data_IF_548015979106
#
_entry.id   IF_548015979106
#
_cell.length_a   1.000
_cell.length_b   1.000
_cell.length_c   1.000
_cell.angle_alpha   90.00
_cell.angle_beta   90.00
_cell.angle_gamma   90.00
#
_symmetry.space_group_name_H-M   'P 1'
#
loop_
_entity.id
_entity.type
_entity.pdbx_description
1 polymer ?
#
# COMPACT_ATOMS: atom_id res chain seq x y z
N UNK A 1 4.38 4.57 3.77
CA UNK A 1 3.34 3.14 2.79
C UNK A 1 4.99 2.04 2.63
N UNK A 2 4.45 0.99 2.83
CA UNK A 2 5.51 0.22 2.56
C UNK A 2 4.85 -1.71 2.13
N UNK A 3 5.61 -2.22 2.58
CA UNK A 3 5.43 -3.89 2.37
C UNK A 3 5.32 -4.81 3.48
N UNK A 4 5.21 -5.79 2.85
CA UNK A 4 5.25 -7.40 4.18
C UNK A 4 4.87 -8.61 3.65
N UNK A 5 5.50 -9.38 3.63
CA UNK A 5 5.13 -10.95 3.32
C UNK A 5 4.63 -11.68 4.45
N UNK A 6 3.80 -12.83 4.27
CA UNK A 6 3.06 -13.50 5.45
C UNK A 6 2.60 -14.80 4.34
N UNK A 7 3.08 -15.44 5.54
CA UNK A 7 3.21 -17.30 4.78
C UNK A 7 2.45 -18.16 6.18
N UNK A 8 2.06 -19.42 5.82
CA UNK A 8 1.35 -19.94 6.32
C UNK A 8 0.08 -20.23 6.46
N UNK A 9 -0.65 -19.63 5.63
CA UNK A 9 -1.96 -19.45 5.24
C UNK A 9 -2.24 -20.88 4.78
N UNK A 10 -3.88 -21.19 5.12
CA UNK A 10 -4.49 -22.32 4.41
C UNK A 10 -4.53 -22.40 2.98
N UNK A 11 -4.47 -23.45 2.37
CA UNK A 11 -4.79 -23.74 0.84
C UNK A 11 -6.13 -23.76 0.78
N UNK A 12 -6.50 -23.04 -0.28
CA UNK A 12 -8.05 -23.36 -0.87
C UNK A 12 -8.14 -24.72 -1.82
N UNK A 13 -9.05 -25.60 -1.50
CA UNK A 13 -9.34 -26.46 -2.80
C UNK A 13 -10.19 -25.98 -3.63
N UNK A 14 -9.46 -25.18 -4.38
CA UNK A 14 -9.95 -24.63 -5.85
C UNK A 14 -9.32 -25.62 -6.85
N UNK A 15 -10.47 -25.61 -8.19
CA UNK A 15 -9.77 -26.10 -8.93
C UNK A 15 -9.21 -25.04 -10.05
N UNK A 16 -8.20 -24.78 -10.26
CA UNK A 16 -7.85 -23.66 -11.46
C UNK A 16 -8.23 -23.90 -12.61
N UNK A 17 -8.95 -23.40 -13.15
CA UNK A 17 -9.36 -23.67 -14.94
C UNK A 17 -8.21 -23.04 -16.00
N UNK A 18 -7.19 -22.78 -15.82
CA UNK A 18 -6.19 -22.81 -16.74
C UNK A 18 -4.88 -23.63 -16.19
N UNK A 19 -4.30 -24.06 -16.76
CA UNK A 19 -2.97 -24.84 -16.42
C UNK A 19 -2.25 -24.77 -15.64
N UNK A 20 -1.88 -23.69 -14.71
CA UNK A 20 -1.29 -23.36 -13.48
C UNK A 20 -1.30 -23.96 -12.28
N UNK A 21 -1.15 -25.31 -12.58
CA UNK A 21 -0.73 -26.15 -11.45
C UNK A 21 0.74 -25.88 -11.17
N UNK A 22 0.44 -25.04 -10.30
CA UNK A 22 1.94 -24.38 -9.20
C UNK A 22 1.58 -23.44 -8.12
N UNK A 23 1.02 -22.46 -8.28
CA UNK A 23 1.04 -21.61 -7.54
C UNK A 23 0.42 -21.79 -5.67
N UNK A 24 1.30 -21.77 -4.71
CA UNK A 24 1.03 -21.73 -3.93
C UNK A 24 0.33 -20.90 -3.39
N UNK A 25 -0.56 -21.11 -2.78
CA UNK A 25 -1.96 -19.89 -2.03
C UNK A 25 -1.42 -19.63 -0.22
N UNK A 26 -0.24 -20.55 -0.09
CA UNK A 26 0.13 -20.43 1.49
C UNK A 26 0.91 -18.60 1.88
N UNK A 27 1.17 -18.18 0.82
CA UNK A 27 2.17 -16.75 1.17
C UNK A 27 1.26 -15.41 0.56
N UNK A 28 1.08 -14.23 0.91
CA UNK A 28 0.41 -13.59 1.07
C UNK A 28 1.57 -12.09 1.08
N UNK A 29 2.12 -11.70 0.01
CA UNK A 29 2.49 -10.29 -0.19
C UNK A 29 1.73 -9.11 0.08
N UNK A 30 1.98 -8.25 0.60
CA UNK A 30 0.71 -7.23 0.92
C UNK A 30 1.78 -5.42 0.38
N UNK A 31 1.02 -4.69 -0.41
CA UNK A 31 1.69 -3.27 -0.38
C UNK A 31 0.18 -2.82 0.04
N UNK A 32 0.67 -1.76 1.66
CA UNK A 32 -0.16 -0.92 2.18
C UNK A 32 0.46 0.27 2.46
N UNK A 33 -0.67 1.59 2.77
CA UNK A 33 -0.65 2.77 2.65
C UNK A 33 -1.00 2.57 4.00
N UNK A 34 -0.94 3.94 5.13
CA UNK A 34 -0.97 4.75 6.44
C UNK A 34 -1.57 6.29 5.85
N UNK A 35 -2.91 6.67 5.96
CA UNK A 35 -2.36 7.94 5.91
C UNK A 35 -1.97 8.71 7.29
N UNK A 36 -1.09 9.80 7.36
CA UNK A 36 -0.81 10.15 8.95
C UNK A 36 -1.39 11.46 9.26
N UNK A 37 -1.64 12.10 7.70
CA UNK A 37 -1.99 13.70 8.19
C UNK A 37 -2.00 14.70 6.65
N UNK A 38 -3.64 15.45 7.01
CA UNK A 38 -4.08 16.07 6.20
C UNK A 38 -3.85 17.42 6.80
N UNK A 39 -3.16 18.49 5.73
CA UNK A 39 -2.50 19.79 6.30
C UNK A 39 -2.59 20.67 4.95
N UNK A 40 -2.87 22.01 5.12
CA UNK A 40 -2.90 22.89 4.20
C UNK A 40 -1.91 23.08 3.87
N UNK A 41 -1.34 23.25 2.12
CA UNK A 41 -0.23 23.06 1.46
C UNK A 41 1.12 23.98 1.67
N UNK A 42 0.66 24.99 2.58
CA UNK A 42 1.96 25.93 3.05
C UNK A 42 2.07 25.20 4.07
N UNK A 43 1.41 24.36 4.89
CA UNK A 43 1.71 23.61 6.35
C UNK A 43 1.96 24.43 7.74
N UNK A 44 0.93 25.85 7.22
CA UNK A 44 0.20 26.66 8.54
C UNK A 44 -0.60 25.84 9.52
N UNK A 45 -1.66 24.82 8.84
CA UNK A 45 -2.48 23.96 9.52
C UNK A 45 -2.89 22.83 9.30
N UNK A 46 -2.71 21.78 10.40
CA UNK A 46 -3.02 20.41 10.73
C UNK A 46 -4.83 20.37 10.42
N UNK A 47 -5.28 20.09 9.22
CA UNK A 47 -7.08 19.82 9.52
C UNK A 47 -6.87 18.31 10.18
N UNK A 48 -6.51 17.46 9.79
CA UNK A 48 -6.33 15.85 10.70
C UNK A 48 -5.04 15.26 10.46
N UNK A 49 -5.15 14.90 11.52
CA UNK A 49 -4.31 13.51 12.11
C UNK A 49 -4.48 12.69 12.32
N UNK A 50 -4.06 11.36 11.95
CA UNK A 50 -4.48 9.65 12.14
C UNK A 50 -3.74 9.76 13.62
N UNK A 51 -4.91 9.25 14.51
CA UNK A 51 -5.01 9.12 15.89
C UNK A 51 -3.93 7.70 16.30
N UNK A 52 -4.01 7.02 15.63
CA UNK A 52 -3.56 5.68 15.58
C UNK A 52 -2.82 5.01 14.34
N UNK A 53 -1.51 5.88 13.80
CA UNK A 53 -1.09 5.38 12.68
C UNK A 53 -0.73 3.81 12.77
N UNK A 54 -0.03 2.95 13.89
CA UNK A 54 0.37 2.14 13.57
C UNK A 54 -1.10 0.88 14.28
N UNK A 55 -2.12 1.43 14.21
CA UNK A 55 -3.09 0.76 14.50
C UNK A 55 -3.69 0.21 12.70
N UNK A 56 -4.06 -1.42 12.47
CA UNK A 56 -4.58 -2.06 11.17
C UNK A 56 -5.74 -1.25 11.03
N UNK A 57 -6.88 -0.65 11.53
CA UNK A 57 -7.60 -0.05 11.12
C UNK A 57 -7.53 1.66 10.07
N UNK A 58 -5.85 1.42 10.01
CA UNK A 58 -5.51 2.59 9.01
C UNK A 58 -4.66 2.54 8.02
N UNK A 59 -4.11 0.67 8.27
CA UNK A 59 -3.62 0.25 7.09
C UNK A 59 -4.42 -0.25 5.97
N UNK A 60 -4.10 0.72 5.07
CA UNK A 60 -5.12 0.20 3.75
C UNK A 60 -4.21 -0.38 2.67
N UNK A 61 -5.03 -1.84 2.27
CA UNK A 61 -4.11 -2.81 1.32
C UNK A 61 -4.07 -1.77 0.02
N UNK A 62 -3.10 -1.25 -1.17
CA UNK A 62 -3.24 -1.06 -2.30
C UNK A 62 -3.14 -2.32 -3.03
N UNK A 63 -2.53 -3.56 -3.14
CA UNK A 63 -2.29 -4.51 -3.38
C UNK A 63 -1.94 -5.88 -2.68
N UNK A 64 -2.00 -7.01 -3.08
CA UNK A 64 -2.72 -8.30 -2.84
C UNK A 64 -1.66 -9.35 -3.65
N UNK A 65 -0.83 -9.75 -2.97
CA UNK A 65 0.07 -11.15 -4.31
C UNK A 65 0.11 -12.27 -3.52
N UNK A 66 -0.60 -13.30 -4.25
CA UNK A 66 -0.19 -14.73 -3.09
C UNK A 66 1.11 -15.33 -3.93
N UNK A 67 1.99 -14.75 -3.19
CA UNK A 67 3.51 -15.33 -3.55
C UNK A 67 4.41 -14.83 -2.79
N UNK A 68 5.04 -15.80 -2.53
CA UNK A 68 6.38 -15.47 -1.52
C UNK A 68 6.96 -14.45 -1.60
N UNK A 69 7.46 -14.00 -0.53
CA UNK A 69 7.87 -12.45 -0.13
C UNK A 69 9.56 -12.89 -0.79
N UNK A 70 10.02 -12.38 -1.84
CA UNK A 70 11.01 -12.40 -2.57
C UNK A 70 11.80 -11.04 -2.56
N UNK A 71 13.11 -10.76 -2.80
CA UNK A 71 13.86 -9.45 -2.96
C UNK A 71 13.45 -8.82 -4.09
N UNK A 72 13.35 -9.63 -5.41
CA UNK A 72 13.29 -9.16 -6.68
C UNK A 72 11.32 -8.76 -7.28
N UNK A 73 10.82 -9.67 -6.43
CA UNK A 73 9.04 -9.32 -5.96
C UNK A 73 9.20 -8.24 -5.33
N UNK A 74 9.69 -7.99 -4.10
CA UNK A 74 9.33 -6.54 -3.26
C UNK A 74 9.97 -5.60 -4.13
N UNK A 75 11.30 -5.55 -4.77
CA UNK A 75 11.55 -4.37 -5.37
C UNK A 75 10.99 -4.09 -6.45
N UNK A 76 10.41 -5.23 -7.76
CA UNK A 76 9.64 -4.96 -8.98
C UNK A 76 7.99 -4.44 -8.05
N UNK A 77 7.38 -4.34 -6.90
CA UNK A 77 6.16 -3.79 -6.79
C UNK A 77 6.30 -2.67 -5.74
N UNK A 78 7.77 -2.50 -5.32
CA UNK A 78 8.17 -0.64 -4.81
C UNK A 78 8.12 -0.17 -6.03
N UNK A 79 9.39 -0.51 -7.32
CA UNK A 79 9.25 0.08 -8.31
C UNK A 79 7.43 1.01 -9.15
N UNK A 80 6.92 -0.30 -9.05
CA UNK A 80 5.51 -0.13 -9.71
C UNK A 80 4.99 0.47 -9.15
N UNK A 81 4.86 0.70 -7.94
CA UNK A 81 3.95 1.63 -7.22
C UNK A 81 4.98 3.01 -6.91
N UNK A 82 6.08 3.52 -7.03
CA UNK A 82 6.86 4.40 -7.73
C UNK A 82 6.26 5.31 -8.24
N UNK A 83 6.62 4.43 -9.53
CA UNK A 83 5.83 4.60 -11.04
C UNK A 83 4.28 5.30 -11.07
N UNK A 84 3.53 4.81 -10.06
CA UNK A 84 2.28 5.12 -10.06
C UNK A 84 2.14 6.57 -8.94
N UNK A 85 3.11 6.76 -8.44
CA UNK A 85 2.72 8.01 -6.99
C UNK A 85 3.56 8.82 -8.06
N UNK A 86 4.17 9.26 -9.06
CA UNK A 86 5.00 9.69 -10.31
C UNK A 86 3.70 10.31 -11.11
N UNK A 87 2.89 8.99 -11.87
CA UNK A 87 1.71 9.91 -12.06
C UNK A 87 0.44 10.11 -11.51
N UNK A 88 0.45 10.24 -10.30
CA UNK A 88 -0.88 10.24 -9.25
C UNK A 88 -1.25 11.85 -9.60
N UNK A 89 -2.06 11.74 -9.91
CA UNK A 89 -3.24 13.40 -10.41
C UNK A 89 -3.94 13.55 -9.00
N UNK A 90 -4.06 14.99 -8.95
CA UNK A 90 -4.57 15.45 -8.40
C UNK A 90 -6.15 14.97 -7.55
N UNK A 91 -6.36 14.93 -6.26
CA UNK A 91 -7.39 14.55 -6.24
C UNK A 91 -8.41 15.89 -5.76
N UNK A 92 -9.87 15.86 -6.54
CA UNK A 92 -10.72 17.15 -6.03
C UNK A 92 -11.81 15.96 -5.34
N UNK A 93 -12.43 17.03 -4.63
CA UNK A 93 -13.44 16.72 -3.47
C UNK A 93 -14.21 17.91 -3.81
N UNK A 94 -15.64 18.15 -3.50
CA UNK A 94 -16.61 18.95 -3.06
C UNK A 94 -16.70 19.15 -1.68
N UNK A 95 -16.66 20.05 -1.15
CA UNK A 95 -17.33 20.07 0.58
C UNK A 95 -18.19 21.22 0.35
N UNK A 96 -19.59 21.33 0.69
CA UNK A 96 -20.47 22.06 0.37
C UNK A 96 -20.69 22.74 -0.72
N UNK A 97 -20.01 24.04 -1.01
CA UNK A 97 -20.19 24.56 -2.38
C UNK A 97 -18.27 25.01 -2.94
N UNK A 98 -17.54 24.15 -2.07
CA UNK A 98 -16.29 24.91 -2.01
C UNK A 98 -15.51 23.19 -3.07
N UNK A 99 -14.81 23.65 -3.98
CA UNK A 99 -13.98 22.72 -4.56
C UNK A 99 -12.50 22.73 -3.58
N UNK A 100 -12.10 21.39 -3.53
CA UNK A 100 -11.14 21.03 -2.52
C UNK A 100 -10.06 20.60 -3.24
N UNK A 101 -8.62 21.19 -3.66
CA UNK A 101 -7.76 19.99 -4.41
C UNK A 101 -6.42 19.38 -3.09
N UNK A 102 -6.76 18.08 -3.36
CA UNK A 102 -5.94 17.42 -2.55
C UNK A 102 -4.27 16.77 -3.15
N UNK A 103 -3.54 17.45 -2.70
CA UNK A 103 -1.83 16.65 -3.22
C UNK A 103 -1.55 15.70 -2.48
N UNK A 104 -0.56 14.53 -2.71
CA UNK A 104 -0.44 13.52 -1.95
C UNK A 104 1.21 13.40 -1.95
N UNK A 105 1.62 13.30 -0.61
CA UNK A 105 2.85 13.11 -0.44
C UNK A 105 2.64 11.80 0.20
N UNK A 106 3.31 10.73 -0.80
CA UNK A 106 3.87 9.45 0.28
C UNK A 106 4.92 8.97 0.71
N UNK A 107 5.33 8.42 1.28
CA UNK A 107 6.66 7.51 2.14
C UNK A 107 7.00 6.55 2.33
N UNK A 108 7.67 6.05 1.73
CA UNK A 108 7.97 4.39 1.72
C UNK A 108 8.93 4.16 3.22
N UNK A 109 8.49 3.72 4.37
CA UNK A 109 8.92 3.95 5.41
C UNK A 109 8.37 2.51 6.35
N UNK A 110 7.66 1.62 5.71
CA UNK A 110 7.06 0.22 5.95
C UNK A 110 7.70 -0.45 5.68
N UNK A 111 8.79 -0.49 6.11
CA UNK A 111 9.74 -1.58 5.02
C UNK A 111 10.61 -2.61 6.30
N UNK A 112 10.75 -3.79 6.02
CA UNK A 112 11.89 -4.20 7.24
C UNK A 112 13.23 -3.76 6.47
N UNK A 113 13.99 -3.92 7.86
CA UNK A 113 15.38 -4.09 7.16
C UNK A 113 16.12 -4.63 6.11
N UNK A 114 15.52 -6.29 6.16
CA UNK A 114 15.80 -7.48 5.21
C UNK A 114 15.73 -6.98 3.77
N UNK A 115 14.63 -5.87 3.48
CA UNK A 115 14.88 -5.09 2.20
C UNK A 115 15.65 -4.30 1.62
N UNK A 116 16.53 -3.87 2.82
CA UNK A 116 17.59 -2.77 3.03
C UNK A 116 19.17 -3.10 2.76
N UNK A 117 18.84 -4.35 2.97
CA UNK A 117 20.31 -5.27 2.85
C UNK A 117 20.46 -6.19 1.72
#
# INVERSE_FOLDING_TARGET
MGCDGSSGHSNYSQRYSTGQESKSNTSLFAVCLVPLRLQTTNGTHIIWNNPRPSSTRFCRPIKLVFENETTELAKKEIENIERQIADLQLTFIKVDEKKVIVTHCMKMTMIDGKLLA
#
